data_IF_677717824408
#
_entry.id   IF_677717824408
#
_cell.length_a   1.000
_cell.length_b   1.000
_cell.length_c   1.000
_cell.angle_alpha   90.00
_cell.angle_beta   90.00
_cell.angle_gamma   90.00
#
_symmetry.space_group_name_H-M   'P 1'
#
loop_
_entity.id
_entity.type
_entity.pdbx_description
1 polymer ?
#
# COMPACT_ATOMS: atom_id res chain seq x y z
N UNK A 1 30.49 -16.78 4.52
CA UNK A 1 30.03 -18.07 4.35
C UNK A 1 28.51 -17.25 3.32
N UNK A 2 27.61 -17.79 3.43
CA UNK A 2 25.93 -17.18 2.71
C UNK A 2 26.07 -16.00 2.76
N UNK A 3 25.75 -15.69 4.22
CA UNK A 3 25.71 -13.89 4.65
C UNK A 3 27.42 -13.08 3.73
N UNK A 4 28.42 -13.80 3.96
CA UNK A 4 29.62 -12.90 3.15
C UNK A 4 29.63 -13.08 2.16
N UNK A 5 29.55 -14.04 0.91
CA UNK A 5 28.92 -14.12 -0.06
C UNK A 5 28.06 -13.06 -0.65
N UNK A 6 27.07 -12.79 0.15
CA UNK A 6 25.60 -12.06 -0.18
C UNK A 6 26.28 -10.36 -0.01
N UNK A 7 26.66 -10.26 0.71
CA UNK A 7 27.39 -8.38 1.60
C UNK A 7 28.43 -8.75 0.06
N UNK A 8 29.47 -9.46 -0.41
CA UNK A 8 30.77 -9.32 -1.83
C UNK A 8 29.93 -8.95 -2.79
N UNK A 9 28.54 -9.66 -3.16
CA UNK A 9 27.93 -9.92 -4.46
C UNK A 9 27.15 -8.44 -4.28
N UNK A 10 26.70 -7.46 -3.17
CA UNK A 10 26.08 -6.45 -3.36
C UNK A 10 26.91 -4.99 -2.95
N UNK A 11 28.28 -5.49 -2.26
CA UNK A 11 29.29 -4.58 -2.60
C UNK A 11 29.83 -4.73 -4.01
N UNK A 12 29.95 -5.52 -4.77
CA UNK A 12 30.53 -5.47 -6.16
C UNK A 12 29.46 -4.97 -7.13
N UNK A 13 28.46 -5.20 -7.10
CA UNK A 13 27.51 -4.60 -7.53
C UNK A 13 26.87 -3.02 -7.60
N UNK A 14 27.19 -2.41 -6.48
CA UNK A 14 27.21 -0.96 -5.69
C UNK A 14 28.28 -0.50 -6.66
N UNK A 15 29.75 -0.89 -6.11
CA UNK A 15 30.78 -0.39 -7.24
C UNK A 15 31.04 -0.10 -8.45
N UNK A 16 29.82 -1.06 -8.83
CA UNK A 16 30.03 -1.45 -10.73
C UNK A 16 29.11 -0.22 -11.24
N UNK A 17 28.03 0.23 -10.11
CA UNK A 17 26.63 1.03 -10.45
C UNK A 17 27.39 2.79 -9.65
N UNK A 18 27.99 2.85 -9.17
CA UNK A 18 29.51 3.99 -9.40
C UNK A 18 29.93 4.41 -10.43
N UNK A 19 30.07 3.90 -11.24
CA UNK A 19 31.20 4.05 -12.96
C UNK A 19 29.69 4.36 -13.55
N UNK A 20 28.99 4.13 -13.53
CA UNK A 20 27.58 4.60 -14.42
C UNK A 20 27.51 5.71 -14.32
N UNK A 21 26.59 6.24 -15.95
CA UNK A 21 25.88 7.65 -15.74
C UNK A 21 24.98 7.78 -15.06
N UNK A 22 24.60 8.82 -14.00
CA UNK A 22 23.62 9.06 -12.88
C UNK A 22 22.08 8.59 -13.61
N UNK A 23 21.83 8.47 -14.86
CA UNK A 23 20.51 7.87 -14.82
C UNK A 23 20.12 6.71 -14.67
N UNK A 24 21.32 5.61 -15.26
CA UNK A 24 21.26 4.32 -14.91
C UNK A 24 21.01 4.31 -13.49
N UNK A 25 21.96 4.77 -12.43
CA UNK A 25 22.07 4.94 -11.17
C UNK A 25 20.70 4.88 -10.88
N UNK A 26 20.08 5.66 -10.47
CA UNK A 26 18.63 6.45 -10.92
C UNK A 26 17.40 5.16 -11.13
N UNK A 27 18.08 4.50 -12.24
CA UNK A 27 16.80 3.21 -12.69
C UNK A 27 17.01 1.98 -12.21
N UNK A 28 18.33 1.80 -11.24
CA UNK A 28 18.30 0.75 -10.66
C UNK A 28 18.10 0.70 -9.22
N UNK A 29 17.39 2.17 -9.26
CA UNK A 29 17.24 2.12 -7.46
C UNK A 29 16.50 1.13 -6.64
N UNK A 30 14.82 0.72 -7.58
CA UNK A 30 14.73 -0.19 -6.95
C UNK A 30 15.78 -1.60 -6.75
N UNK A 31 16.35 -2.14 -7.80
CA UNK A 31 17.26 -3.12 -7.62
C UNK A 31 18.28 -3.17 -6.23
N UNK A 32 18.69 -1.71 -6.54
CA UNK A 32 19.40 -1.62 -5.17
C UNK A 32 18.94 -1.77 -3.88
N UNK A 33 17.73 -1.73 -3.45
CA UNK A 33 16.79 -1.58 -2.35
C UNK A 33 16.30 -2.59 -1.98
N UNK A 34 16.01 -3.65 -3.15
CA UNK A 34 15.39 -4.98 -3.05
C UNK A 34 16.43 -5.69 -3.33
N UNK A 35 18.04 -5.71 -3.44
CA UNK A 35 19.01 -6.48 -2.63
C UNK A 35 19.60 -6.26 -1.43
N UNK A 36 19.81 -5.01 -1.32
CA UNK A 36 19.83 -4.62 0.38
C UNK A 36 18.60 -5.64 1.52
N UNK A 37 17.72 -5.59 0.89
CA UNK A 37 16.75 -5.85 1.74
C UNK A 37 16.82 -7.52 1.93
N UNK A 38 17.41 -8.09 0.65
CA UNK A 38 17.12 -9.57 0.55
C UNK A 38 18.56 -9.78 1.62
N UNK A 39 19.61 -9.18 1.22
CA UNK A 39 20.99 -9.14 1.72
C UNK A 39 20.57 -9.30 3.54
N UNK A 40 19.31 -8.76 4.30
CA UNK A 40 18.98 -8.11 5.41
C UNK A 40 18.27 -9.56 5.72
N UNK A 41 17.24 -10.51 4.62
CA UNK A 41 16.71 -11.43 5.13
C UNK A 41 18.02 -12.49 5.34
N UNK A 42 18.45 -12.82 4.51
CA UNK A 42 19.97 -13.80 4.30
C UNK A 42 20.75 -13.76 5.52
N UNK A 43 20.67 -12.91 6.16
CA UNK A 43 21.42 -12.80 7.34
C UNK A 43 20.48 -12.87 8.62
N UNK A 44 19.11 -12.07 8.52
CA UNK A 44 18.24 -12.49 9.80
C UNK A 44 17.33 -13.58 9.72
N UNK A 45 17.29 -14.25 8.62
CA UNK A 45 16.08 -15.29 8.86
C UNK A 45 17.14 -16.89 9.21
N UNK A 46 15.89 -17.27 10.27
CA UNK A 46 16.13 -18.89 10.35
C UNK A 46 15.86 -20.13 9.18
N UNK A 47 17.13 -20.42 8.55
CA UNK A 47 16.97 -21.28 7.70
C UNK A 47 17.12 -22.66 8.28
N UNK A 48 16.53 -23.52 7.89
CA UNK A 48 17.17 -25.66 8.01
C UNK A 48 18.27 -25.30 7.30
N UNK A 49 18.86 -26.60 8.12
CA UNK A 49 19.63 -26.57 6.84
C UNK A 49 20.15 -27.29 5.37
N UNK A 50 18.55 -28.29 5.20
CA UNK A 50 18.32 -28.05 4.19
C UNK A 50 17.89 -26.96 3.46
N UNK A 51 17.61 -25.78 3.62
CA UNK A 51 17.27 -24.50 2.96
C UNK A 51 18.76 -23.73 2.75
N UNK A 52 19.44 -23.62 3.59
CA UNK A 52 21.10 -23.08 3.90
C UNK A 52 21.88 -23.75 2.86
N UNK A 53 21.36 -25.39 2.36
CA UNK A 53 22.22 -26.15 1.66
C UNK A 53 21.91 -25.28 -0.19
N UNK A 54 20.70 -25.16 -0.20
CA UNK A 54 20.10 -24.87 -1.28
C UNK A 54 20.66 -23.58 -1.77
N UNK A 55 20.46 -22.38 -1.08
CA UNK A 55 20.98 -20.96 -0.77
C UNK A 55 22.67 -20.85 -0.98
N UNK A 56 23.16 -21.82 -0.29
CA UNK A 56 24.78 -21.97 -0.89
C UNK A 56 25.76 -22.33 -2.04
N UNK A 57 24.92 -22.71 -2.37
CA UNK A 57 25.14 -23.50 -3.79
C UNK A 57 25.10 -21.99 -5.15
N UNK A 58 24.16 -21.30 -4.57
CA UNK A 58 23.80 -20.32 -5.48
C UNK A 58 25.08 -19.44 -5.41
N UNK A 59 25.67 -19.00 -6.96
CA UNK A 59 27.06 -18.30 -7.24
C UNK A 59 26.70 -16.44 -6.97
N UNK A 60 25.47 -15.98 -7.03
CA UNK A 60 24.42 -14.66 -7.01
C UNK A 60 24.02 -15.15 -6.27
N UNK A 61 23.43 -15.39 -5.11
CA UNK A 61 22.06 -15.47 -4.18
C UNK A 61 21.69 -14.16 -4.14
N UNK A 62 21.87 -12.62 -4.39
CA UNK A 62 21.09 -11.84 -4.51
C UNK A 62 20.77 -11.48 -5.70
N UNK A 63 21.66 -12.06 -6.76
CA UNK A 63 20.87 -11.69 -8.04
C UNK A 63 19.51 -12.96 -8.54
N UNK A 64 19.98 -14.01 -8.02
CA UNK A 64 18.86 -15.20 -8.36
C UNK A 64 17.84 -14.59 -7.55
N UNK A 65 17.23 -14.20 -6.22
CA UNK A 65 16.86 -14.04 -5.50
C UNK A 65 15.89 -12.91 -6.15
N UNK A 66 16.42 -11.89 -6.64
CA UNK A 66 16.20 -10.75 -7.31
C UNK A 66 15.02 -11.40 -8.67
N UNK A 67 15.89 -11.66 -9.48
CA UNK A 67 15.22 -12.08 -10.04
C UNK A 67 13.78 -13.07 -10.53
N UNK A 68 13.74 -13.96 -9.49
CA UNK A 68 12.76 -14.23 -8.90
C UNK A 68 11.47 -13.54 -8.32
N UNK A 69 11.64 -12.68 -7.37
CA UNK A 69 11.06 -11.55 -6.87
C UNK A 69 10.51 -11.02 -7.95
N UNK A 70 10.96 -10.32 -9.18
CA UNK A 70 10.73 -9.04 -10.11
C UNK A 70 9.07 -9.62 -11.03
N UNK A 71 8.83 -10.83 -10.87
CA UNK A 71 7.61 -11.34 -11.73
C UNK A 71 6.41 -10.95 -9.85
N UNK A 72 6.34 -10.75 -9.42
CA UNK A 72 5.73 -10.52 -8.37
C UNK A 72 5.66 -8.40 -8.29
N UNK A 73 6.33 -8.04 -8.91
CA UNK A 73 6.40 -6.64 -8.40
C UNK A 73 5.02 -5.64 -9.12
N UNK A 74 4.41 -6.83 -10.18
CA UNK A 74 2.86 -6.74 -10.03
C UNK A 74 1.97 -6.66 -9.20
N UNK A 75 1.65 -7.30 -7.71
CA UNK A 75 1.26 -6.60 -7.03
C UNK A 75 1.90 -5.78 -6.15
N UNK A 76 3.29 -4.79 -6.13
CA UNK A 76 3.63 -3.93 -5.44
C UNK A 76 2.92 -2.85 -5.95
N UNK A 77 2.68 -2.82 -7.34
CA UNK A 77 2.08 -1.77 -7.82
C UNK A 77 0.41 -1.60 -7.66
N UNK A 78 -0.42 -2.78 -7.47
CA UNK A 78 -1.77 -3.36 -7.42
C UNK A 78 -2.15 -2.50 -5.95
N UNK A 79 -1.03 -2.94 -5.17
CA UNK A 79 -0.42 -2.41 -3.84
C UNK A 79 -0.99 -1.10 -3.21
N UNK A 80 0.35 -0.22 -4.34
CA UNK A 80 0.00 0.83 -4.12
C UNK A 80 -0.88 1.67 -4.78
N UNK A 81 -1.83 1.12 -6.19
CA UNK A 81 -3.00 1.51 -6.92
C UNK A 81 -4.18 1.54 -5.36
N UNK A 82 -4.25 0.28 -4.29
CA UNK A 82 -5.34 0.05 -3.65
C UNK A 82 -4.81 1.30 -2.33
N UNK A 83 -3.79 1.85 -2.24
CA UNK A 83 -3.38 2.51 -1.32
C UNK A 83 -3.68 4.14 -1.82
N UNK A 84 -3.55 4.12 -2.98
CA UNK A 84 -3.76 5.52 -3.39
C UNK A 84 -5.29 5.95 -3.21
N UNK A 85 -6.07 4.62 -4.10
CA UNK A 85 -7.75 4.61 -3.77
C UNK A 85 -8.24 4.66 -2.30
N UNK A 86 -7.54 3.80 -1.35
CA UNK A 86 -7.76 4.05 -0.08
C UNK A 86 -8.10 5.66 0.69
N UNK A 87 -6.93 6.05 -0.13
CA UNK A 87 -6.48 7.68 0.70
C UNK A 87 -7.55 8.57 0.00
N UNK A 88 -7.90 8.45 -1.35
CA UNK A 88 -8.90 9.00 -1.97
C UNK A 88 -10.07 9.17 -1.30
N UNK A 89 -10.38 8.15 -1.36
CA UNK A 89 -12.01 7.01 -0.86
C UNK A 89 -11.60 8.21 0.70
N UNK A 90 -11.25 7.96 1.95
CA UNK A 90 -11.06 8.51 2.72
C UNK A 90 -11.48 10.06 3.00
N UNK A 91 -10.33 10.39 1.89
CA UNK A 91 -10.59 12.34 1.80
C UNK A 91 -11.93 12.54 1.33
N UNK A 92 -12.94 12.04 0.22
CA UNK A 92 -13.92 12.03 -0.35
C UNK A 92 -14.89 11.90 0.74
N UNK A 93 -14.84 10.85 1.78
CA UNK A 93 -16.24 10.71 2.84
C UNK A 93 -15.75 11.72 3.84
N UNK A 94 -14.44 12.16 4.28
CA UNK A 94 -14.46 13.22 4.70
C UNK A 94 -14.97 14.60 4.60
N UNK A 95 -14.58 15.09 2.82
CA UNK A 95 -15.57 16.20 2.44
C UNK A 95 -16.70 15.97 2.47
N UNK A 96 -17.51 15.06 1.83
CA UNK A 96 -19.22 15.13 2.12
C UNK A 96 -19.10 15.24 3.70
N UNK A 97 -19.04 14.25 4.46
CA UNK A 97 -19.38 14.50 5.62
C UNK A 97 -19.54 15.70 6.03
N UNK A 98 -18.13 16.63 6.13
CA UNK A 98 -18.07 18.33 6.28
C UNK A 98 -18.98 18.82 5.73
N UNK A 99 -19.30 18.60 4.37
CA UNK A 99 -20.47 18.77 3.01
C UNK A 99 -22.12 19.04 4.00
N UNK A 100 -22.07 17.81 4.66
CA UNK A 100 -23.40 17.74 4.66
C UNK A 100 -23.79 17.47 6.80
N UNK A 101 -22.38 18.46 7.06
CA UNK A 101 -22.36 18.90 8.56
C UNK A 101 -23.48 20.32 8.38
N UNK A 102 -23.49 20.33 7.28
CA UNK A 102 -24.32 21.64 7.15
C UNK A 102 -25.59 21.84 6.89
N UNK A 103 -26.71 21.79 7.78
CA UNK A 103 -28.41 21.63 7.83
C UNK A 103 -29.31 21.94 6.60
N UNK A 104 -28.52 23.34 5.60
CA UNK A 104 -28.70 23.70 4.76
C UNK A 104 -28.31 23.02 3.44
N UNK A 105 -27.30 22.01 3.39
CA UNK A 105 -27.47 21.24 2.15
C UNK A 105 -28.42 20.20 2.00
N UNK A 106 -29.34 20.21 0.95
CA UNK A 106 -30.20 19.21 0.60
C UNK A 106 -29.47 18.07 1.01
N UNK A 107 -30.57 16.85 1.16
CA UNK A 107 -30.34 15.45 1.03
C UNK A 107 -29.82 14.86 -0.10
N UNK A 108 -28.57 14.04 -0.32
CA UNK A 108 -28.08 13.07 -1.70
C UNK A 108 -29.60 12.73 -2.25
N UNK A 109 -30.14 13.29 -3.15
CA UNK A 109 -31.00 12.95 -4.44
C UNK A 109 -30.55 11.38 -4.90
N UNK A 110 -31.17 10.07 -4.96
CA UNK A 110 -30.47 9.08 -5.74
C UNK A 110 -30.37 7.77 -4.99
N UNK A 111 -30.34 6.60 -5.44
CA UNK A 111 -30.26 5.18 -5.01
C UNK A 111 -28.66 5.40 -4.91
N UNK A 112 -27.88 4.10 -4.08
CA UNK A 112 -27.01 3.68 -3.90
C UNK A 112 -26.48 3.21 -5.28
N UNK A 113 -27.00 2.83 -5.87
CA UNK A 113 -26.80 1.95 -7.46
C UNK A 113 -26.30 3.42 -8.10
N UNK A 114 -27.45 4.25 -8.50
CA UNK A 114 -26.99 5.58 -9.29
C UNK A 114 -25.43 6.48 -8.49
N UNK A 115 -25.79 6.67 -6.94
CA UNK A 115 -23.83 7.70 -6.94
C UNK A 115 -23.05 6.56 -7.51
N UNK A 116 -23.06 5.08 -6.74
CA UNK A 116 -21.79 4.18 -7.54
C UNK A 116 -21.92 4.37 -8.83
N UNK A 117 -22.76 4.67 -9.70
CA UNK A 117 -22.75 4.91 -10.78
C UNK A 117 -21.84 6.20 -11.67
N UNK A 118 -22.30 7.11 -10.69
CA UNK A 118 -21.35 8.35 -10.61
C UNK A 118 -20.13 8.84 -9.95
N UNK A 119 -19.63 7.38 -9.34
CA UNK A 119 -18.30 8.02 -8.36
C UNK A 119 -18.85 8.77 -6.88
N UNK A 120 -20.32 8.69 -6.52
CA UNK A 120 -20.55 9.52 -5.96
C UNK A 120 -20.83 8.92 -4.09
N UNK A 121 -20.69 7.62 -3.83
CA UNK A 121 -20.67 6.98 -3.22
C UNK A 121 -20.75 7.84 -1.47
N UNK A 122 -19.56 8.37 -1.51
CA UNK A 122 -18.96 8.83 -0.44
C UNK A 122 -20.35 10.34 0.00
N UNK A 123 -21.11 10.66 -0.88
CA UNK A 123 -22.12 11.72 -0.81
C UNK A 123 -23.62 11.12 -0.30
N UNK A 124 -23.72 10.06 -1.16
CA UNK A 124 -24.51 9.29 -0.30
C UNK A 124 -24.26 8.68 1.18
N UNK A 125 -23.43 7.82 1.30
CA UNK A 125 -23.44 7.65 2.45
C UNK A 125 -22.73 9.12 4.17
N UNK A 126 -22.39 9.63 3.47
CA UNK A 126 -22.35 11.20 4.17
C UNK A 126 -23.55 11.66 4.94
N UNK A 127 -24.82 11.55 3.33
CA UNK A 127 -25.84 12.33 3.56
C UNK A 127 -27.15 11.38 4.69
N UNK A 128 -26.78 10.09 4.38
CA UNK A 128 -27.63 9.41 4.94
C UNK A 128 -26.90 9.04 6.77
N UNK A 129 -25.83 9.10 7.17
CA UNK A 129 -25.49 9.20 8.32
C UNK A 129 -25.86 10.44 9.03
N UNK A 130 -26.27 11.51 7.89
CA UNK A 130 -26.42 12.55 8.69
C UNK A 130 -27.84 12.41 9.44
N UNK A 131 -28.75 11.82 8.23
CA UNK A 131 -30.59 11.44 8.63
C UNK A 131 -30.75 10.68 9.63
N UNK A 132 -29.86 9.46 10.01
CA UNK A 132 -29.34 8.98 11.19
C UNK A 132 -29.04 9.41 12.08
N UNK A 133 -28.25 10.40 12.20
CA UNK A 133 -28.08 11.31 13.74
C UNK A 133 -29.14 12.18 14.10
N UNK A 134 -30.39 12.49 12.73
CA UNK A 134 -30.95 13.06 13.41
C UNK A 134 -31.84 12.49 13.96
N UNK A 135 -32.36 11.54 13.26
CA UNK A 135 -33.65 10.65 13.64
C UNK A 135 -33.16 10.14 15.43
N UNK A 136 -31.80 9.76 15.66
CA UNK A 136 -31.65 8.95 16.91
C UNK A 136 -31.39 10.58 18.07
N UNK A 137 -31.05 11.88 17.06
CA UNK A 137 -31.23 12.49 18.50
C UNK A 137 -32.61 12.75 18.66
N UNK A 138 -33.69 13.18 17.91
CA UNK A 138 -35.18 13.07 18.06
C UNK A 138 -35.76 11.61 18.96
N UNK A 139 -35.28 10.76 18.98
CA UNK A 139 -35.43 9.98 19.16
C UNK A 139 -35.15 9.66 21.08
N UNK A 140 -34.08 10.23 21.24
CA UNK A 140 -33.42 10.42 22.23
C UNK A 140 -34.38 11.43 23.00
N UNK A 141 -34.95 12.62 22.64
CA UNK A 141 -35.65 13.58 23.28
C UNK A 141 -36.94 13.64 23.93
N UNK A 142 -37.47 12.39 22.97
CA UNK A 142 -38.71 11.96 22.89
C UNK A 142 -38.64 11.31 24.50
N UNK A 143 -37.52 10.31 24.80
CA UNK A 143 -37.38 9.12 25.51
C UNK A 143 -36.84 10.11 27.08
N UNK A 144 -36.49 11.30 27.10
CA UNK A 144 -36.07 12.03 28.26
C UNK A 144 -37.30 12.91 28.58
N UNK A 145 -38.36 13.12 27.77
CA UNK A 145 -39.65 14.01 27.66
C UNK A 145 -40.56 12.80 28.44
N UNK A 146 -40.46 11.61 28.21
CA UNK A 146 -41.46 10.76 29.38
C UNK A 146 -40.79 10.02 30.64
#
# INVERSE_FOLDING_TARGET
MLYDKALAELNTYLENLKTKPPQEIINSAYQIVNKQYLRMILESAEFTPAELSVLSELEHPLQVLYEEWLPVEDRHMEELRDSVQSYLDTRLQYRAEKLYADPSVPRYEGSYLEAREKGEVHLYRASRKRDRACINAFTENISDAN
#
